data_IF_558990860366
#
_entry.id   IF_558990860366
#
_cell.length_a   1.000
_cell.length_b   1.000
_cell.length_c   1.000
_cell.angle_alpha   90.00
_cell.angle_beta   90.00
_cell.angle_gamma   90.00
#
_symmetry.space_group_name_H-M   'P 1'
#
loop_
_entity.id
_entity.type
_entity.pdbx_description
1 polymer ?
#
# COMPACT_ATOMS: atom_id res chain seq x y z
N UNK A 1 9.85 -7.91 -51.97
CA UNK A 1 10.15 -7.82 -50.64
C UNK A 1 9.19 -7.32 -50.29
N UNK A 2 7.80 -8.95 -50.34
CA UNK A 2 6.86 -8.13 -49.40
C UNK A 2 6.37 -8.57 -48.15
N UNK A 3 6.35 -7.57 -47.37
CA UNK A 3 5.92 -8.22 -45.53
C UNK A 3 5.09 -8.97 -45.22
N UNK A 4 5.41 -10.33 -45.20
CA UNK A 4 4.42 -11.17 -44.24
C UNK A 4 4.30 -10.47 -42.94
N UNK A 5 3.05 -9.42 -42.90
CA UNK A 5 2.18 -9.05 -41.77
C UNK A 5 1.08 -10.21 -41.28
N UNK A 6 1.85 -10.46 -40.19
CA UNK A 6 1.82 -11.94 -39.52
C UNK A 6 0.14 -11.94 -38.52
N UNK A 7 -0.74 -11.29 -39.52
CA UNK A 7 -2.04 -11.16 -38.55
C UNK A 7 -2.42 -12.21 -37.73
N UNK A 8 -2.25 -11.73 -36.94
CA UNK A 8 -2.90 -13.19 -35.44
C UNK A 8 -4.19 -12.94 -35.42
N UNK A 9 -4.93 -13.83 -36.45
CA UNK A 9 -6.83 -13.82 -35.64
C UNK A 9 -7.11 -13.86 -34.96
N UNK A 10 -7.61 -12.88 -34.31
CA UNK A 10 -8.27 -13.04 -33.05
C UNK A 10 -8.95 -14.18 -32.94
N UNK A 11 -8.51 -15.31 -31.91
CA UNK A 11 -9.12 -16.28 -31.59
C UNK A 11 -11.01 -16.03 -31.10
N UNK A 12 -12.18 -16.93 -32.12
CA UNK A 12 -13.09 -16.13 -32.00
C UNK A 12 -13.88 -17.79 -31.13
N UNK A 13 -14.03 -17.66 -30.07
CA UNK A 13 -14.33 -18.97 -29.13
C UNK A 13 -16.32 -18.87 -28.87
N UNK A 14 -17.02 -19.53 -29.60
CA UNK A 14 -18.73 -19.99 -29.43
C UNK A 14 -19.09 -20.01 -28.18
N UNK A 15 -20.02 -19.39 -27.66
CA UNK A 15 -20.36 -19.36 -26.12
C UNK A 15 -20.61 -21.07 -25.68
N UNK A 16 -20.65 -21.78 -26.82
CA UNK A 16 -20.80 -23.39 -26.20
C UNK A 16 -19.38 -23.70 -26.19
N UNK A 17 -18.75 -23.59 -26.65
CA UNK A 17 -17.11 -23.46 -26.91
C UNK A 17 -16.69 -23.11 -25.48
N UNK A 18 -17.02 -22.30 -24.93
CA UNK A 18 -16.87 -21.34 -23.73
C UNK A 18 -16.73 -22.15 -22.65
N UNK A 19 -18.22 -22.61 -22.49
CA UNK A 19 -19.15 -23.35 -21.31
C UNK A 19 -18.58 -24.79 -21.57
N UNK A 20 -18.04 -25.47 -22.26
CA UNK A 20 -17.84 -26.45 -22.32
C UNK A 20 -16.22 -26.28 -21.42
N UNK A 21 -15.40 -25.41 -22.02
CA UNK A 21 -13.79 -25.25 -21.44
C UNK A 21 -14.02 -25.00 -19.99
N UNK A 22 -15.27 -24.03 -19.65
CA UNK A 22 -15.55 -23.71 -17.96
C UNK A 22 -15.74 -24.61 -17.21
N UNK A 23 -16.45 -25.61 -17.98
CA UNK A 23 -16.99 -26.91 -17.04
C UNK A 23 -15.43 -28.15 -17.09
N UNK A 24 -14.84 -27.70 -17.97
CA UNK A 24 -13.41 -28.28 -17.74
C UNK A 24 -12.80 -27.89 -16.34
N UNK A 25 -12.31 -26.91 -16.22
CA UNK A 25 -11.72 -25.62 -15.19
C UNK A 25 -12.66 -26.73 -13.70
N UNK A 26 -11.69 -27.50 -13.17
CA UNK A 26 -11.96 -27.57 -11.85
C UNK A 26 -11.28 -26.81 -11.00
N UNK A 27 -12.27 -26.18 -10.14
CA UNK A 27 -11.73 -24.93 -9.25
C UNK A 27 -11.49 -25.71 -7.84
N UNK A 28 -10.62 -25.82 -6.89
CA UNK A 28 -10.30 -26.33 -5.81
C UNK A 28 -11.84 -25.10 -4.85
N UNK A 29 -12.27 -25.63 -4.12
CA UNK A 29 -13.06 -25.11 -2.82
C UNK A 29 -12.08 -24.21 -1.21
N UNK A 30 -11.08 -25.21 -1.86
CA UNK A 30 -10.05 -25.13 -0.76
C UNK A 30 -9.33 -24.14 -1.15
N UNK A 31 -8.77 -23.90 -2.31
CA UNK A 31 -7.87 -22.62 -2.85
C UNK A 31 -8.63 -21.03 -2.38
N UNK A 32 -10.54 -21.60 -3.06
CA UNK A 32 -11.21 -20.39 -3.59
C UNK A 32 -10.99 -19.76 -1.78
N UNK A 33 -11.51 -20.47 -0.96
CA UNK A 33 -11.51 -20.04 0.51
C UNK A 33 -10.09 -19.52 1.18
N UNK A 34 -9.26 -20.02 0.65
CA UNK A 34 -7.59 -19.62 1.23
C UNK A 34 -7.53 -17.92 0.05
N UNK A 35 -7.74 -17.79 -0.72
CA UNK A 35 -8.08 -16.85 -1.49
C UNK A 35 -9.37 -15.58 -0.74
N UNK A 36 -10.21 -15.88 -0.58
CA UNK A 36 -11.41 -15.13 0.25
C UNK A 36 -10.07 -14.74 1.70
N UNK A 37 -10.05 -15.66 2.66
CA UNK A 37 -9.47 -15.10 3.26
C UNK A 37 -8.16 -14.40 3.53
N UNK A 38 -7.11 -14.89 2.90
CA UNK A 38 -6.40 -13.82 2.39
C UNK A 38 -6.70 -12.39 1.79
N UNK A 39 -8.16 -12.14 1.31
CA UNK A 39 -8.63 -10.85 0.85
C UNK A 39 -8.87 -9.99 1.81
N UNK A 40 -9.71 -11.02 3.04
CA UNK A 40 -10.18 -10.28 4.22
C UNK A 40 -8.94 -9.68 5.28
N UNK A 41 -8.06 -10.64 5.30
CA UNK A 41 -6.85 -10.29 5.86
C UNK A 41 -5.90 -9.29 5.52
N UNK A 42 -5.65 -9.22 3.96
CA UNK A 42 -5.08 -8.09 3.54
C UNK A 42 -6.09 -6.59 3.72
N UNK A 43 -6.65 -6.43 3.45
CA UNK A 43 -7.63 -5.59 3.18
C UNK A 43 -8.11 -4.73 4.75
N UNK A 44 -7.99 -5.80 5.75
CA UNK A 44 -8.34 -5.42 7.22
C UNK A 44 -9.28 -5.77 7.80
N UNK A 45 -10.43 -6.54 7.04
CA UNK A 45 -11.36 -6.96 6.95
C UNK A 45 -11.89 -7.91 8.26
N UNK A 46 -11.33 -7.25 9.67
CA UNK A 46 -11.03 -8.10 10.88
C UNK A 46 -12.54 -8.89 10.84
N UNK A 47 -13.20 -8.70 11.52
CA UNK A 47 -14.90 -9.05 11.68
C UNK A 47 -15.21 -10.46 10.49
N UNK A 48 -14.97 -9.56 9.68
CA UNK A 48 -15.37 -10.91 8.38
C UNK A 48 -14.06 -12.08 8.45
N UNK A 49 -12.84 -11.71 8.16
CA UNK A 49 -11.63 -12.80 8.36
C UNK A 49 -12.10 -13.78 9.77
N UNK A 50 -12.89 -13.25 10.94
CA UNK A 50 -13.07 -14.05 12.05
C UNK A 50 -14.16 -14.61 11.73
N UNK A 51 -15.63 -14.15 11.20
CA UNK A 51 -16.49 -15.12 11.08
C UNK A 51 -16.17 -16.34 9.35
N UNK A 52 -15.58 -15.93 8.36
CA UNK A 52 -15.13 -16.86 7.37
C UNK A 52 -14.29 -17.41 7.93
N UNK A 53 -13.46 -17.83 9.09
CA UNK A 53 -12.76 -18.95 10.04
C UNK A 53 -13.26 -19.52 10.15
N UNK A 54 -14.43 -19.17 11.21
CA UNK A 54 -15.68 -20.12 11.75
C UNK A 54 -16.30 -20.93 10.66
N UNK A 55 -16.70 -20.50 9.66
CA UNK A 55 -17.41 -20.98 8.35
C UNK A 55 -16.56 -22.12 7.35
N UNK A 56 -15.51 -21.42 7.50
CA UNK A 56 -14.53 -22.23 6.39
C UNK A 56 -13.65 -23.11 7.06
N UNK A 57 -13.74 -23.38 8.28
CA UNK A 57 -12.89 -24.08 9.59
C UNK A 57 -11.14 -23.79 8.99
N UNK A 58 -11.03 -22.57 8.06
CA UNK A 58 -9.35 -21.81 8.01
C UNK A 58 -9.34 -21.27 8.50
N UNK A 59 -7.97 -21.18 9.57
CA UNK A 59 -7.26 -20.04 10.12
C UNK A 59 -6.25 -19.20 9.45
N UNK A 60 -6.48 -17.84 9.90
CA UNK A 60 -5.96 -16.63 9.33
C UNK A 60 -4.54 -16.83 9.39
N UNK A 61 -3.57 -16.61 8.27
CA UNK A 61 -2.35 -16.87 8.38
C UNK A 61 -1.35 -16.09 8.74
N UNK A 62 -2.04 -14.84 9.79
CA UNK A 62 -1.53 -13.95 10.31
C UNK A 62 -2.71 -13.58 11.48
N UNK A 63 -2.34 -12.82 13.20
CA UNK A 63 -2.89 -12.88 14.05
C UNK A 63 -3.98 -11.64 13.51
N UNK A 64 -4.92 -12.16 14.24
CA UNK A 64 -6.39 -10.79 13.87
C UNK A 64 -6.45 -9.72 14.55
N UNK A 65 -5.44 -9.70 15.46
CA UNK A 65 -4.61 -8.41 16.34
C UNK A 65 -3.81 -7.90 15.58
N UNK A 66 -2.67 -8.11 15.02
CA UNK A 66 -2.13 -7.65 13.96
C UNK A 66 -3.18 -6.86 12.83
N UNK A 67 -4.04 -7.25 12.47
CA UNK A 67 -5.02 -6.77 11.02
C UNK A 67 -5.57 -5.52 12.09
N UNK A 68 -6.05 -5.04 13.54
CA UNK A 68 -6.37 -4.19 13.42
C UNK A 68 -5.15 -3.03 13.90
N UNK A 69 -4.05 -3.53 14.19
CA UNK A 69 -2.99 -2.24 14.39
C UNK A 69 -2.40 -1.80 13.01
N UNK A 70 -2.46 -2.75 11.81
CA UNK A 70 -2.34 -2.22 10.25
C UNK A 70 -3.12 -1.48 10.04
N UNK A 71 -4.85 -1.91 10.36
CA UNK A 71 -6.18 -0.79 10.22
C UNK A 71 -5.89 0.12 10.55
N UNK A 72 -5.25 0.79 11.94
CA UNK A 72 -5.13 1.92 12.47
C UNK A 72 -3.81 2.84 12.04
N UNK A 73 -3.00 2.05 11.77
CA UNK A 73 -1.45 2.98 11.60
C UNK A 73 -1.90 3.54 9.28
N UNK A 74 -2.96 2.65 8.96
CA UNK A 74 -3.44 3.05 7.31
C UNK A 74 -4.42 4.04 7.56
N UNK A 75 -5.07 4.11 8.70
CA UNK A 75 -6.12 5.15 9.46
C UNK A 75 -5.31 6.79 9.23
N UNK A 76 -4.78 6.44 10.35
CA UNK A 76 -3.20 7.28 11.16
C UNK A 76 -2.77 8.12 9.26
N UNK A 77 -2.36 7.40 8.80
CA UNK A 77 -1.79 7.77 7.36
C UNK A 77 -2.55 8.77 7.05
N UNK A 78 -4.13 8.14 6.40
CA UNK A 78 -5.06 8.75 5.47
C UNK A 78 -5.68 9.93 6.10
N UNK A 79 -5.99 10.25 7.39
CA UNK A 79 -6.10 11.16 7.76
C UNK A 79 -5.61 12.38 8.30
N UNK A 80 -4.21 11.91 7.86
CA UNK A 80 -3.02 13.09 7.49
C UNK A 80 -2.50 13.29 8.91
N UNK A 81 -2.85 12.45 10.10
CA UNK A 81 -2.55 12.20 11.29
C UNK A 81 -1.39 11.37 11.41
N UNK A 82 0.12 12.07 10.70
CA UNK A 82 1.38 11.06 10.50
C UNK A 82 2.40 11.16 11.59
N UNK A 83 1.95 11.60 12.71
CA UNK A 83 2.78 11.60 13.77
C UNK A 83 2.35 10.35 14.83
N UNK A 84 0.93 10.19 14.78
CA UNK A 84 0.44 9.01 15.48
C UNK A 84 0.78 7.82 14.92
N UNK A 85 0.79 7.90 13.20
CA UNK A 85 1.10 6.82 12.37
C UNK A 85 2.32 6.12 12.75
N UNK A 86 3.34 7.48 12.31
CA UNK A 86 5.03 6.88 13.24
C UNK A 86 4.66 6.31 14.78
N UNK A 87 4.32 6.88 15.48
CA UNK A 87 4.23 5.74 16.48
C UNK A 87 3.97 4.56 16.68
N UNK A 88 2.48 4.40 16.11
CA UNK A 88 1.53 2.81 15.70
C UNK A 88 2.78 2.33 15.04
N UNK A 89 3.43 2.48 13.98
CA UNK A 89 4.58 1.72 13.68
C UNK A 89 5.21 1.70 14.27
N UNK A 90 6.02 1.87 14.84
CA UNK A 90 7.54 2.07 15.59
C UNK A 90 6.66 0.79 16.86
N UNK A 91 5.55 1.06 17.55
CA UNK A 91 4.90 -0.06 18.48
C UNK A 91 4.94 -1.21 17.97
N UNK A 92 3.90 -1.23 16.74
CA UNK A 92 3.95 -2.82 16.06
C UNK A 92 5.35 -3.28 15.90
N UNK A 93 6.42 -2.72 14.61
CA UNK A 93 7.61 -3.05 14.40
C UNK A 93 8.82 -2.07 14.90
N UNK A 94 9.18 -2.16 16.24
CA UNK A 94 10.53 -1.10 16.37
C UNK A 94 11.45 -0.50 15.37
N UNK A 95 12.09 -1.86 14.87
CA UNK A 95 13.72 -1.99 13.42
C UNK A 95 12.33 -1.54 12.23
N UNK A 96 11.56 -0.83 11.67
CA UNK A 96 10.84 -1.31 10.54
C UNK A 96 11.74 -0.09 10.07
N UNK A 97 11.43 1.04 10.29
CA UNK A 97 11.70 2.91 9.78
C UNK A 97 13.24 2.93 9.70
N UNK A 98 14.07 1.93 11.04
CA UNK A 98 15.39 1.85 10.55
C UNK A 98 16.03 0.83 9.25
N UNK A 99 15.38 0.00 8.97
CA UNK A 99 15.71 -1.16 8.33
C UNK A 99 14.84 -0.79 6.97
N UNK A 100 14.10 0.42 6.62
CA UNK A 100 13.90 0.50 5.57
C UNK A 100 13.51 2.49 5.58
N UNK A 101 14.72 2.56 5.08
CA UNK A 101 15.48 4.28 5.32
C UNK A 101 13.78 4.97 4.04
N UNK A 102 13.61 4.38 2.76
CA UNK A 102 12.86 4.69 2.05
C UNK A 102 10.95 4.81 2.36
N UNK A 103 10.75 4.09 3.47
CA UNK A 103 9.83 3.88 4.30
C UNK A 103 9.61 5.32 5.06
N UNK A 104 10.73 4.88 5.74
CA UNK A 104 10.78 6.34 7.01
C UNK A 104 10.81 7.44 5.74
N UNK A 105 11.31 8.01 4.80
CA UNK A 105 11.43 9.19 4.17
C UNK A 105 10.36 9.90 3.52
N UNK A 106 9.45 8.54 3.27
CA UNK A 106 8.14 8.78 2.31
C UNK A 106 7.05 9.41 3.85
N UNK A 107 7.52 8.33 4.89
CA UNK A 107 6.28 9.21 5.43
C UNK A 107 7.04 10.83 6.04
N UNK A 108 8.21 10.89 6.31
CA UNK A 108 8.61 12.26 6.81
C UNK A 108 8.15 13.09 5.56
N UNK A 109 8.31 12.85 4.75
CA UNK A 109 7.74 14.07 3.32
C UNK A 109 6.09 14.21 3.82
N UNK A 110 5.13 12.67 4.10
CA UNK A 110 4.16 13.12 4.14
C UNK A 110 3.78 13.77 5.15
N UNK A 111 4.57 13.62 6.10
CA UNK A 111 4.32 14.98 7.20
C UNK A 111 4.54 16.55 6.67
N UNK A 112 5.58 16.41 6.06
CA UNK A 112 5.91 17.71 5.10
C UNK A 112 4.78 17.94 4.79
N UNK A 113 3.73 17.44 3.84
CA UNK A 113 3.04 17.85 3.28
C UNK A 113 1.95 18.25 4.11
N UNK A 114 1.60 17.60 5.07
CA UNK A 114 0.64 18.22 6.01
C UNK A 114 0.84 19.03 6.31
N UNK A 115 2.13 19.59 7.07
CA UNK A 115 2.71 20.75 7.13
C UNK A 115 2.18 21.86 6.26
N UNK A 116 2.31 21.85 5.15
CA UNK A 116 2.02 22.59 4.09
C UNK A 116 0.82 23.25 4.01
N UNK A 117 -0.26 22.29 3.88
CA UNK A 117 -1.52 21.79 3.56
C UNK A 117 -1.89 22.81 4.72
N UNK A 118 -1.76 22.58 5.95
CA UNK A 118 -2.13 23.29 7.22
C UNK A 118 -2.12 24.59 7.13
N UNK A 119 -0.89 25.06 6.50
CA UNK A 119 -0.41 26.52 6.34
C UNK A 119 0.71 26.75 7.34
N UNK A 120 1.13 25.98 7.86
CA UNK A 120 2.32 25.96 8.25
C UNK A 120 3.70 26.09 8.03
N UNK A 121 3.89 27.38 7.07
CA UNK A 121 5.18 27.03 6.21
C UNK A 121 6.75 26.96 7.01
N UNK A 122 6.52 28.28 8.29
CA UNK A 122 8.01 28.23 8.33
C UNK A 122 8.76 26.89 9.49
N UNK A 123 7.36 26.16 10.24
CA UNK A 123 7.58 25.00 10.30
C UNK A 123 7.77 23.87 9.73
N UNK A 124 7.24 23.40 8.35
CA UNK A 124 7.25 22.61 7.39
C UNK A 124 9.02 23.17 6.85
N UNK A 125 9.44 24.53 6.39
CA UNK A 125 10.46 24.84 6.16
C UNK A 125 11.74 24.50 7.03
N UNK A 126 11.71 24.71 8.56
CA UNK A 126 12.50 24.43 8.93
C UNK A 126 12.70 22.64 8.98
N UNK A 127 11.17 21.80 9.34
CA UNK A 127 11.40 20.48 9.32
C UNK A 127 12.05 19.85 8.09
N UNK A 128 11.66 20.12 6.72
CA UNK A 128 12.71 19.80 5.61
C UNK A 128 14.17 20.31 5.45
N UNK A 129 14.65 21.35 6.30
CA UNK A 129 15.99 21.89 6.49
C UNK A 129 16.87 20.87 7.53
N UNK A 130 15.84 20.85 8.83
CA UNK A 130 16.80 20.15 10.00
C UNK A 130 17.00 18.79 9.71
N UNK A 131 15.74 17.88 8.97
CA UNK A 131 15.51 16.82 9.19
C UNK A 131 15.86 15.85 8.19
N UNK A 132 15.34 16.78 6.76
CA UNK A 132 15.16 15.78 5.53
C UNK A 132 16.40 15.79 4.73
N UNK A 133 16.78 17.09 4.69
CA UNK A 133 17.79 17.71 4.05
C UNK A 133 19.33 16.56 4.35
N UNK A 134 19.60 16.28 5.43
CA UNK A 134 20.96 15.38 5.98
C UNK A 134 20.66 14.39 4.89
N UNK A 135 19.43 13.22 5.00
CA UNK A 135 18.99 12.44 4.65
C UNK A 135 19.05 12.13 3.52
N UNK A 136 18.84 13.48 2.74
CA UNK A 136 19.10 13.51 1.28
C UNK A 136 20.40 13.57 0.66
N UNK A 137 21.05 13.94 1.28
CA UNK A 137 22.71 14.25 1.03
C UNK A 137 23.15 12.52 0.57
N UNK A 138 22.52 11.89 1.51
CA UNK A 138 22.68 10.18 1.45
C UNK A 138 22.23 9.68 0.55
N UNK A 139 21.29 9.62 -0.61
CA UNK A 139 19.81 9.65 -0.95
C UNK A 139 19.95 10.49 -1.91
N UNK A 140 20.28 10.66 -3.06
CA UNK A 140 19.99 11.91 -3.76
C UNK A 140 18.76 12.16 -4.70
N UNK A 141 18.02 10.55 -4.91
CA UNK A 141 16.86 10.21 -4.85
C UNK A 141 15.63 11.25 -4.15
N UNK A 142 16.08 11.42 -3.01
CA UNK A 142 15.29 12.22 -2.11
C UNK A 142 15.16 13.49 -1.90
N UNK A 143 16.58 13.92 -2.41
CA UNK A 143 16.43 15.56 -2.67
C UNK A 143 15.96 15.64 -4.01
N UNK A 144 15.54 15.43 -4.62
CA UNK A 144 14.83 15.55 -5.98
C UNK A 144 13.33 15.46 -5.83
N UNK A 145 12.41 14.64 -4.35
CA UNK A 145 11.22 14.22 -4.11
C UNK A 145 11.19 15.65 -3.08
N UNK A 146 11.79 15.92 -2.53
CA UNK A 146 11.54 17.56 -1.51
C UNK A 146 11.87 18.20 -2.13
N UNK A 147 12.10 18.24 -2.73
CA UNK A 147 12.53 19.81 -4.43
C UNK A 147 11.20 19.76 -4.41
N UNK A 148 10.62 19.08 -4.98
CA UNK A 148 9.48 18.96 -5.79
C UNK A 148 8.00 18.85 -4.68
N UNK A 149 8.05 18.43 -3.93
CA UNK A 149 7.11 18.70 -2.26
C UNK A 149 7.42 20.20 -1.59
N UNK A 150 8.43 20.79 -1.82
CA UNK A 150 8.29 22.15 -1.28
C UNK A 150 8.44 22.83 -2.15
N UNK A 151 8.40 22.35 -3.91
CA UNK A 151 7.48 23.63 -4.88
C UNK A 151 6.01 23.58 -4.99
N UNK A 152 5.52 22.50 -4.32
CA UNK A 152 4.24 22.75 -4.22
C UNK A 152 3.22 24.09 -3.37
N UNK A 153 4.70 24.80 -2.71
CA UNK A 153 4.50 25.90 -1.56
C UNK A 153 4.35 27.22 -2.79
N UNK A 154 5.06 27.53 -3.80
CA UNK A 154 5.57 28.32 -5.01
C UNK A 154 3.85 28.31 -5.94
N UNK A 155 3.04 27.51 -5.70
CA UNK A 155 2.03 26.88 -7.15
C UNK A 155 0.83 27.33 -6.59
N UNK A 156 0.55 27.75 -5.24
CA UNK A 156 -0.61 28.10 -4.15
C UNK A 156 -0.68 29.67 -4.17
#
# INVERSE_FOLDING_TARGET
MSSTENEKKKKTVSKEEWEQRLAEVKVNKQDLNQLVMNYLVVEGYRDAAEQFSLESGLEPTVDLQSIQERMDIRHAVQSGDIDTAIDLVNELNPEILDTNPQLSFHLQQQRLIELIRQGAFQEALEFATEEMAPRGEEHPEFLAELERTMALQRAN
#
